data_IF_065471856344
#
_entry.id   IF_065471856344
#
_cell.length_a   1.000
_cell.length_b   1.000
_cell.length_c   1.000
_cell.angle_alpha   90.00
_cell.angle_beta   90.00
_cell.angle_gamma   90.00
#
_symmetry.space_group_name_H-M   'P 1'
#
loop_
_entity.id
_entity.type
_entity.pdbx_description
1 polymer ?
#
# COMPACT_ATOMS: atom_id res chain seq x y z
N UNK A 1 75.79 -11.23 19.18
CA UNK A 1 75.70 -9.96 17.77
C UNK A 1 74.06 -9.98 17.44
N UNK A 2 73.02 -9.69 17.87
CA UNK A 2 72.76 -8.28 18.53
C UNK A 2 72.08 -8.25 16.90
N UNK A 3 70.31 -8.82 17.05
CA UNK A 3 69.35 -7.78 17.43
C UNK A 3 68.91 -6.53 16.86
N UNK A 4 67.68 -6.79 16.09
CA UNK A 4 66.46 -6.22 15.87
C UNK A 4 65.86 -5.15 15.90
N UNK A 5 64.59 -4.53 14.92
CA UNK A 5 63.47 -4.38 15.38
C UNK A 5 63.15 -3.36 13.95
N UNK A 6 61.99 -3.54 13.35
CA UNK A 6 60.84 -2.85 13.82
C UNK A 6 59.66 -3.34 12.69
N UNK A 7 58.47 -4.33 12.57
CA UNK A 7 56.91 -3.53 12.83
C UNK A 7 56.72 -2.67 11.52
N UNK A 8 55.44 -3.49 11.79
CA UNK A 8 54.39 -2.65 10.88
C UNK A 8 53.79 -2.37 9.65
N UNK A 9 52.84 -2.66 8.62
CA UNK A 9 51.40 -2.98 9.20
C UNK A 9 50.65 -3.84 8.31
N UNK A 10 49.99 -4.37 8.41
CA UNK A 10 48.55 -4.54 7.51
C UNK A 10 47.95 -3.80 6.72
N UNK A 11 48.22 -4.81 5.59
CA UNK A 11 46.60 -4.16 4.52
C UNK A 11 46.24 -5.80 3.87
N UNK A 12 45.88 -6.53 4.83
CA UNK A 12 44.73 -7.47 3.81
C UNK A 12 43.34 -6.10 3.74
N UNK A 13 43.76 -6.09 2.27
CA UNK A 13 42.58 -5.91 1.52
C UNK A 13 41.29 -6.78 1.86
N UNK A 14 40.27 -6.43 2.95
CA UNK A 14 39.43 -6.87 3.36
C UNK A 14 38.34 -6.47 1.90
N UNK A 15 38.14 -7.61 1.31
CA UNK A 15 37.19 -7.74 0.18
C UNK A 15 35.87 -7.64 0.43
N UNK A 16 35.66 -6.34 1.43
CA UNK A 16 34.00 -6.67 1.76
C UNK A 16 33.00 -6.27 0.61
N UNK A 17 33.14 -7.45 0.41
CA UNK A 17 31.95 -7.79 -0.56
C UNK A 17 30.83 -6.30 0.04
N UNK A 18 30.18 -5.59 -1.38
CA UNK A 18 29.14 -5.06 -0.60
C UNK A 18 28.02 -5.67 -0.25
N UNK A 19 27.73 -5.04 0.76
CA UNK A 19 27.03 -5.61 1.80
C UNK A 19 25.39 -5.58 1.08
N UNK A 20 24.86 -6.33 0.46
CA UNK A 20 23.71 -5.53 -0.06
C UNK A 20 22.65 -6.29 0.98
N UNK A 21 22.52 -4.82 1.76
CA UNK A 21 22.09 -4.03 2.64
C UNK A 21 20.14 -4.25 2.15
N UNK A 22 19.79 -5.38 2.10
CA UNK A 22 18.26 -5.81 2.00
C UNK A 22 17.81 -4.98 2.80
N UNK A 23 17.01 -3.99 1.88
CA UNK A 23 16.16 -3.16 2.45
C UNK A 23 15.07 -3.73 3.62
N UNK A 24 15.10 -3.65 4.97
CA UNK A 24 14.14 -3.81 6.00
C UNK A 24 12.91 -4.13 5.73
N UNK A 25 12.00 -3.78 4.49
CA UNK A 25 11.19 -4.08 4.15
C UNK A 25 10.86 -5.16 3.10
N UNK A 26 11.93 -5.38 2.12
CA UNK A 26 12.39 -6.59 1.20
C UNK A 26 12.62 -8.07 2.60
N UNK A 27 12.63 -7.88 3.87
CA UNK A 27 12.84 -8.68 4.63
C UNK A 27 11.57 -9.16 5.18
N UNK A 28 10.65 -8.81 5.56
CA UNK A 28 9.11 -8.49 5.92
C UNK A 28 8.24 -9.69 5.31
N UNK A 29 7.99 -10.70 5.87
CA UNK A 29 7.06 -12.46 5.56
C UNK A 29 6.28 -11.68 4.13
N UNK A 30 5.73 -12.27 3.64
CA UNK A 30 4.47 -11.88 2.50
C UNK A 30 3.16 -11.23 3.22
N UNK A 31 3.25 -12.09 4.39
CA UNK A 31 1.42 -12.29 4.59
C UNK A 31 1.47 -10.90 5.38
N UNK A 32 2.74 -10.52 5.88
CA UNK A 32 3.20 -9.11 6.58
C UNK A 32 2.71 -8.00 5.79
N UNK A 33 3.08 -7.97 5.16
CA UNK A 33 3.08 -7.06 3.83
C UNK A 33 1.79 -6.91 3.53
N UNK A 34 1.31 -7.82 3.26
CA UNK A 34 -0.20 -8.12 2.81
C UNK A 34 -1.17 -7.49 3.57
N UNK A 35 -0.98 -7.85 5.09
CA UNK A 35 -1.72 -6.86 5.94
C UNK A 35 -1.31 -5.57 6.17
N UNK A 36 -0.51 -5.52 5.91
CA UNK A 36 0.13 -3.68 5.90
C UNK A 36 -0.55 -3.32 4.29
N UNK A 37 -0.93 -3.74 3.34
CA UNK A 37 -1.35 -3.30 2.56
C UNK A 37 -3.17 -2.69 2.39
N UNK A 38 -3.63 -4.43 3.71
CA UNK A 38 -4.53 -4.27 3.77
C UNK A 38 -5.81 -3.47 4.95
N UNK A 39 -4.32 -3.03 5.66
CA UNK A 39 -4.60 -2.12 6.85
C UNK A 39 -4.69 -0.52 5.62
N UNK A 40 -3.80 -0.06 5.13
CA UNK A 40 -3.72 0.54 4.08
C UNK A 40 -5.14 1.32 3.03
N UNK A 41 -5.82 0.02 3.07
CA UNK A 41 -7.16 -0.22 2.39
C UNK A 41 -7.93 -0.16 2.67
N UNK A 42 -7.83 0.29 4.16
CA UNK A 42 -9.21 0.67 4.79
C UNK A 42 -10.20 1.77 4.75
N UNK A 43 -11.14 2.27 3.95
CA UNK A 43 -12.49 3.21 3.51
C UNK A 43 -12.71 3.55 4.70
N UNK A 44 -12.89 3.20 5.83
CA UNK A 44 -13.47 3.56 7.03
C UNK A 44 -12.38 4.69 8.09
N UNK A 45 -11.15 4.31 7.81
CA UNK A 45 -10.18 4.87 8.73
C UNK A 45 -9.70 5.56 7.81
N UNK A 46 -8.95 5.49 6.82
CA UNK A 46 -8.13 6.19 5.86
C UNK A 46 -8.51 7.39 4.98
N UNK A 47 -7.77 7.85 4.78
CA UNK A 47 -8.50 9.17 3.32
C UNK A 47 -7.23 8.39 2.37
N UNK A 48 -7.51 8.80 1.00
CA UNK A 48 -7.06 8.45 -0.29
C UNK A 48 -6.58 7.11 -0.28
N UNK A 49 -7.04 6.24 0.22
CA UNK A 49 -6.69 4.57 0.27
C UNK A 49 -6.84 4.12 -0.74
N UNK A 50 -7.26 4.63 -2.10
CA UNK A 50 -7.52 4.27 -3.27
C UNK A 50 -6.17 4.98 -4.01
N UNK A 51 -5.72 6.14 -4.15
CA UNK A 51 -4.40 6.60 -4.01
C UNK A 51 -3.34 6.20 -3.83
N UNK A 52 -3.28 5.88 -2.30
CA UNK A 52 -1.89 5.26 -1.36
C UNK A 52 -2.10 3.58 -2.01
N UNK A 53 -3.03 2.70 -2.22
CA UNK A 53 -2.97 1.87 -2.68
C UNK A 53 -1.77 1.77 -4.14
N UNK A 54 -2.56 2.43 -4.92
CA UNK A 54 -2.05 2.67 -6.39
C UNK A 54 -0.49 3.12 -6.48
N UNK A 55 0.45 3.97 -5.41
CA UNK A 55 1.25 4.67 -5.28
C UNK A 55 2.18 3.59 -4.40
N UNK A 56 1.52 2.71 -3.40
CA UNK A 56 2.63 1.65 -2.67
C UNK A 56 2.90 0.41 -4.50
N UNK A 57 1.70 0.04 -5.17
CA UNK A 57 2.10 -0.45 -6.31
C UNK A 57 3.17 -0.47 -7.29
N UNK A 58 3.65 1.04 -7.01
CA UNK A 58 4.66 1.67 -7.51
C UNK A 58 5.98 1.61 -7.23
N UNK A 59 6.18 1.14 -5.68
CA UNK A 59 7.37 1.01 -5.31
C UNK A 59 8.59 0.04 -5.46
N UNK A 60 7.95 -0.94 -5.83
CA UNK A 60 8.91 -2.18 -6.34
C UNK A 60 7.83 -3.18 -6.33
N UNK A 61 8.93 -4.25 -7.36
CA UNK A 61 8.14 -4.92 -8.30
C UNK A 61 7.66 -6.19 -7.30
N UNK A 62 8.07 -6.65 -5.72
CA UNK A 62 7.45 -7.27 -5.35
C UNK A 62 5.75 -6.74 -4.82
N UNK A 63 5.67 -5.55 -4.26
CA UNK A 63 4.51 -4.86 -4.10
C UNK A 63 4.06 -4.39 -5.10
N UNK A 64 4.26 -4.42 -6.04
CA UNK A 64 3.54 -4.33 -7.19
C UNK A 64 2.73 -5.47 -7.46
N UNK A 65 3.52 -6.85 -7.40
CA UNK A 65 2.53 -8.31 -7.36
C UNK A 65 1.56 -8.47 -6.38
N UNK A 66 2.05 -8.23 -5.50
CA UNK A 66 1.21 -8.46 -4.07
C UNK A 66 -0.02 -7.80 -3.96
N UNK A 67 -0.10 -6.43 -4.36
CA UNK A 67 -1.02 -5.08 -4.32
C UNK A 67 -1.96 -5.99 -5.92
N UNK A 68 -1.37 -5.79 -6.78
CA UNK A 68 -2.11 -6.12 -8.27
C UNK A 68 -2.69 -7.66 -8.25
N UNK A 69 -2.23 -8.50 -7.82
CA UNK A 69 -2.71 -9.81 -8.33
C UNK A 69 -4.02 -10.25 -6.68
N UNK A 70 -3.84 -9.40 -5.94
CA UNK A 70 -4.89 -9.44 -4.24
C UNK A 70 -5.88 -8.83 -4.87
N UNK A 71 -6.90 -9.55 -5.15
CA UNK A 71 -8.73 -9.09 -5.33
C UNK A 71 -9.07 -8.17 -3.88
N UNK A 72 -8.56 -8.85 -2.41
CA UNK A 72 -9.31 -8.57 -1.44
C UNK A 72 -8.67 -7.31 -1.35
N UNK A 73 -7.54 -6.80 -1.76
CA UNK A 73 -7.33 -5.37 -1.19
C UNK A 73 -8.15 -4.61 -2.56
N UNK A 74 -8.21 -4.52 -3.60
CA UNK A 74 -9.28 -3.46 -4.09
C UNK A 74 -10.76 -3.65 -4.12
N UNK A 75 -11.37 -4.81 -3.21
CA UNK A 75 -12.23 -5.08 -3.10
C UNK A 75 -12.40 -4.27 -1.90
N UNK A 76 -11.82 -3.67 -1.29
CA UNK A 76 -11.34 -2.64 0.17
C UNK A 76 -11.87 -1.53 -0.03
N UNK A 77 -12.26 -1.28 -1.53
CA UNK A 77 -11.51 0.78 -1.88
C UNK A 77 -12.33 1.11 -2.49
N UNK A 78 -13.90 0.66 -2.52
CA UNK A 78 -14.97 1.23 -3.17
C UNK A 78 -15.55 2.51 -2.44
N UNK A 79 -14.33 3.17 -2.15
CA UNK A 79 -14.99 4.67 -1.58
C UNK A 79 -16.26 5.31 -3.30
N UNK A 80 -17.29 5.23 -3.40
CA UNK A 80 -17.52 6.17 -3.90
C UNK A 80 -17.90 7.39 -4.48
N UNK A 81 -17.35 8.28 -3.25
CA UNK A 81 -17.32 9.97 -3.50
C UNK A 81 -15.95 10.17 -3.86
N UNK A 82 -14.42 9.29 -3.63
CA UNK A 82 -13.28 9.26 -4.34
C UNK A 82 -13.70 8.39 -5.59
N UNK A 83 -14.47 7.70 -6.64
CA UNK A 83 -14.48 7.13 -7.64
C UNK A 83 -15.17 8.11 -8.87
N UNK A 84 -16.17 8.52 -7.99
CA UNK A 84 -17.12 9.86 -8.59
C UNK A 84 -16.24 10.42 -9.29
N UNK A 85 -15.58 10.95 -8.61
CA UNK A 85 -14.38 12.22 -9.32
C UNK A 85 -12.69 11.73 -10.06
N UNK A 86 -13.29 9.85 -10.40
CA UNK A 86 -12.35 9.08 -11.33
C UNK A 86 -12.83 9.27 -12.55
N UNK A 87 -12.18 8.47 -13.25
CA UNK A 87 -12.19 8.78 -14.86
C UNK A 87 -12.45 6.83 -15.28
N UNK A 88 -13.62 6.84 -16.03
CA UNK A 88 -14.77 5.85 -15.99
C UNK A 88 -13.73 4.21 -16.24
N UNK A 89 -11.93 4.49 -17.21
CA UNK A 89 -11.26 3.73 -16.66
C UNK A 89 -10.62 2.97 -15.78
N UNK A 90 -10.40 3.85 -14.59
CA UNK A 90 -9.96 3.77 -13.18
C UNK A 90 -10.93 3.27 -12.34
N UNK A 91 -12.58 3.78 -12.59
CA UNK A 91 -13.50 2.85 -11.79
C UNK A 91 -13.52 1.23 -12.65
N UNK A 92 -13.66 1.09 -13.69
CA UNK A 92 -13.25 0.05 -14.19
C UNK A 92 -12.59 -1.06 -13.89
N UNK A 93 -11.00 -0.14 -13.45
CA UNK A 93 -10.03 -0.84 -13.30
C UNK A 93 -10.27 -1.58 -11.53
N UNK A 94 -10.46 -0.67 -11.22
CA UNK A 94 -10.78 -0.88 -9.41
C UNK A 94 -11.80 -2.19 -9.16
N UNK A 95 -12.67 -1.79 -9.62
CA UNK A 95 -14.09 -2.93 -9.93
C UNK A 95 -13.04 -4.29 -10.93
N UNK A 96 -12.30 -4.65 -11.75
CA UNK A 96 -12.17 -5.57 -12.42
C UNK A 96 -11.17 -6.05 -11.23
N UNK A 97 -10.50 -5.35 -10.81
CA UNK A 97 -9.58 -6.06 -10.03
C UNK A 97 -9.98 -6.55 -8.65
N UNK A 98 -11.05 -6.26 -8.00
CA UNK A 98 -11.60 -6.69 -6.78
C UNK A 98 -12.67 -8.03 -7.31
N UNK A 99 -12.10 -8.58 -8.46
CA UNK A 99 -12.95 -10.06 -8.89
C UNK A 99 -14.25 -10.22 -8.22
N UNK A 100 -13.90 -11.69 -7.48
CA UNK A 100 -14.78 -11.87 -7.00
C UNK A 100 -14.66 -11.88 -5.05
N UNK A 101 -14.02 -11.13 -4.84
CA UNK A 101 -13.58 -10.59 -3.39
C UNK A 101 -14.89 -9.64 -2.60
N UNK A 102 -14.70 -9.79 -1.05
CA UNK A 102 -16.08 -9.30 -0.67
C UNK A 102 -15.65 -7.74 -0.64
N UNK A 103 -16.85 -7.30 -1.16
CA UNK A 103 -16.81 -5.46 -1.17
C UNK A 103 -16.73 -4.51 0.17
N UNK A 104 -16.02 -3.67 0.45
CA UNK A 104 -16.45 -2.46 1.38
C UNK A 104 -16.55 -1.35 0.33
N UNK A 105 -18.15 -0.99 1.14
CA UNK A 105 -18.47 0.10 0.37
C UNK A 105 -18.52 1.15 1.46
N UNK A 106 -18.13 2.42 0.71
CA UNK A 106 -18.55 3.65 1.74
C UNK A 106 -18.93 4.82 0.69
N UNK A 107 -20.29 5.22 0.51
CA UNK A 107 -20.33 6.96 0.18
C UNK A 107 -21.60 7.60 1.15
N UNK A 108 -21.52 8.93 0.50
CA UNK A 108 -22.18 9.88 1.71
C UNK A 108 -23.80 9.85 0.72
N UNK A 109 -24.46 10.39 1.56
CA UNK A 109 -25.83 10.32 1.92
C UNK A 109 -26.64 11.91 1.55
N UNK A 110 -26.68 12.27 0.71
CA UNK A 110 -27.13 13.58 0.73
C UNK A 110 -28.49 13.70 0.57
N UNK A 111 -29.16 13.53 1.49
CA UNK A 111 -30.34 13.91 1.89
C UNK A 111 -31.26 15.59 1.72
N UNK A 112 -31.91 16.05 0.95
CA UNK A 112 -32.37 17.11 1.53
C UNK A 112 -33.55 17.06 2.78
N UNK A 113 -32.85 17.78 3.46
CA UNK A 113 -34.51 17.32 4.33
C UNK A 113 -35.37 18.25 4.36
N UNK A 114 -36.19 18.15 3.22
CA UNK A 114 -37.47 18.47 3.04
C UNK A 114 -38.41 18.76 4.91
N UNK A 115 -37.98 19.47 5.62
CA UNK A 115 -39.08 19.16 7.02
C UNK A 115 -40.50 19.50 5.99
N UNK A 116 -41.41 17.79 6.71
CA UNK A 116 -42.77 17.62 6.23
C UNK A 116 -43.07 19.03 7.10
N UNK A 117 -43.80 20.26 6.06
CA UNK A 117 -44.64 20.84 6.69
C UNK A 117 -45.44 20.73 7.88
N UNK A 118 -45.32 20.86 8.95
CA UNK A 118 -46.43 21.23 10.05
C UNK A 118 -47.88 21.69 9.33
N UNK A 119 -48.30 20.62 9.52
CA UNK A 119 -49.99 20.65 9.52
C UNK A 119 -50.41 21.60 10.16
N UNK A 120 -51.24 22.88 10.00
CA UNK A 120 -51.55 23.73 10.68
C UNK A 120 -53.01 23.16 10.67
N UNK A 121 -53.98 22.69 11.43
CA UNK A 121 -55.05 22.00 12.14
C UNK A 121 -55.36 22.76 12.81
#
# INVERSE_FOLDING_TARGET
MEVNTIQNARLVFDSESPSLTKSPITMLHFDILREIFLFNANIFTKRKCIETTRLSSQVCHSWRSLILKSPTIWGRLLELSELELSTDRWREEVLRRSGNSLLWVRGQVSGSLTNPRLGTE
#
